data_IF_410085161881
#
_entry.id   IF_410085161881
#
_cell.length_a   1.000
_cell.length_b   1.000
_cell.length_c   1.000
_cell.angle_alpha   90.00
_cell.angle_beta   90.00
_cell.angle_gamma   90.00
#
_symmetry.space_group_name_H-M   'P 1'
#
loop_
_entity.id
_entity.type
_entity.pdbx_description
1 polymer ?
#
# COMPACT_ATOMS: atom_id res chain seq x y z
N UNK A 1 -10.45 -27.51 6.68
CA UNK A 1 -11.66 -27.63 7.89
C UNK A 1 -12.88 -26.96 7.57
N UNK A 2 -13.16 -25.67 7.21
CA UNK A 2 -13.90 -24.97 6.57
C UNK A 2 -15.27 -25.93 5.84
N UNK A 3 -14.50 -26.86 4.81
CA UNK A 3 -15.82 -27.42 4.22
C UNK A 3 -16.10 -28.65 4.39
N UNK A 4 -15.75 -29.21 5.91
CA UNK A 4 -16.35 -30.15 6.31
C UNK A 4 -17.31 -30.43 7.31
N UNK A 5 -17.41 -29.39 8.20
CA UNK A 5 -18.49 -28.94 8.87
C UNK A 5 -20.05 -28.48 8.48
N UNK A 6 -20.35 -28.29 7.21
CA UNK A 6 -21.82 -27.40 7.26
C UNK A 6 -22.64 -28.90 6.87
N UNK A 7 -22.35 -29.93 7.34
CA UNK A 7 -22.84 -31.29 7.19
C UNK A 7 -23.45 -31.61 8.72
N UNK A 8 -22.68 -31.19 9.49
CA UNK A 8 -23.00 -31.13 11.40
C UNK A 8 -23.69 -30.05 12.26
N UNK A 9 -24.56 -30.02 11.66
CA UNK A 9 -25.66 -29.02 12.42
C UNK A 9 -25.01 -28.21 13.56
N UNK A 10 -23.82 -27.92 13.63
CA UNK A 10 -23.42 -27.34 14.91
C UNK A 10 -23.15 -25.86 14.72
N UNK A 11 -23.64 -25.02 15.24
CA UNK A 11 -23.33 -23.84 14.98
C UNK A 11 -22.39 -23.13 16.40
N UNK A 12 -21.29 -23.50 15.73
CA UNK A 12 -20.02 -23.10 16.12
C UNK A 12 -19.47 -21.47 16.43
N UNK A 13 -20.17 -20.59 15.42
CA UNK A 13 -20.23 -18.84 15.71
C UNK A 13 -21.05 -18.57 16.78
N UNK A 14 -22.10 -19.04 16.73
CA UNK A 14 -22.75 -19.08 18.28
C UNK A 14 -22.95 -19.49 19.34
N UNK A 15 -22.08 -20.50 19.32
CA UNK A 15 -21.24 -20.97 20.60
C UNK A 15 -19.96 -20.28 20.98
N UNK A 16 -19.20 -19.70 20.14
CA UNK A 16 -17.97 -19.29 20.37
C UNK A 16 -18.64 -17.13 20.77
N UNK A 17 -19.43 -16.97 20.06
CA UNK A 17 -20.09 -15.89 20.66
C UNK A 17 -20.85 -15.67 21.88
N UNK A 18 -21.45 -16.65 22.15
CA UNK A 18 -22.21 -17.26 23.88
C UNK A 18 -20.65 -17.19 24.86
N UNK A 19 -20.11 -17.75 24.53
CA UNK A 19 -18.41 -18.06 25.28
C UNK A 19 -17.52 -16.91 25.13
N UNK A 20 -17.86 -15.93 24.04
CA UNK A 20 -17.57 -14.43 24.37
C UNK A 20 -18.06 -13.79 25.44
N UNK A 21 -19.50 -13.76 25.07
CA UNK A 21 -19.87 -12.88 26.34
C UNK A 21 -20.07 -13.24 27.55
N UNK A 22 -19.55 -14.73 28.13
CA UNK A 22 -18.82 -14.65 29.50
C UNK A 22 -18.04 -14.15 30.14
N UNK A 23 -17.18 -13.16 28.98
CA UNK A 23 -15.90 -12.69 29.53
C UNK A 23 -16.13 -10.69 29.67
N UNK A 24 -18.08 -10.83 29.49
CA UNK A 24 -18.51 -9.54 29.44
C UNK A 24 -18.42 -8.97 31.07
N UNK A 25 -18.33 -7.92 31.71
CA UNK A 25 -18.25 -7.03 32.58
C UNK A 25 -19.87 -6.68 33.16
N UNK A 26 -20.01 -6.58 34.16
CA UNK A 26 -21.15 -6.06 35.15
C UNK A 26 -21.17 -5.12 35.37
N UNK A 27 -21.96 -3.50 35.06
CA UNK A 27 -21.34 -1.83 35.64
C UNK A 27 -21.66 -2.22 37.55
N UNK A 28 -21.25 -3.10 37.55
CA UNK A 28 -21.15 -3.20 39.68
C UNK A 28 -20.36 -4.13 39.72
N UNK A 29 -19.50 -5.07 39.11
CA UNK A 29 -18.54 -6.03 39.42
C UNK A 29 -17.10 -5.73 39.66
N UNK A 30 -16.51 -6.05 41.04
CA UNK A 30 -15.68 -5.71 41.36
C UNK A 30 -15.02 -8.04 41.27
N UNK A 31 -14.20 -7.89 40.44
CA UNK A 31 -13.65 -9.12 40.16
C UNK A 31 -12.54 -9.46 40.48
N UNK A 32 -12.31 -10.39 41.50
CA UNK A 32 -10.97 -10.85 41.84
C UNK A 32 -10.04 -11.43 40.89
N UNK A 33 -8.90 -11.24 41.34
CA UNK A 33 -7.44 -10.98 40.04
C UNK A 33 -8.00 -12.05 38.95
N UNK A 34 -8.42 -13.73 39.79
CA UNK A 34 -8.40 -14.63 39.17
C UNK A 34 -9.43 -14.48 38.49
N UNK A 35 -10.64 -14.28 38.65
CA UNK A 35 -11.98 -14.26 37.65
C UNK A 35 -11.77 -13.28 36.75
N UNK A 36 -10.81 -12.64 36.63
CA UNK A 36 -10.89 -11.67 35.71
C UNK A 36 -10.10 -12.07 34.77
N UNK A 37 -8.84 -12.60 35.29
CA UNK A 37 -7.73 -14.02 34.57
C UNK A 37 -8.47 -14.83 33.54
N UNK A 38 -9.61 -15.53 34.39
CA UNK A 38 -10.04 -16.79 33.35
C UNK A 38 -11.60 -16.07 32.28
N UNK A 39 -11.78 -14.83 32.90
CA UNK A 39 -12.90 -14.65 32.14
C UNK A 39 -12.03 -13.73 30.55
N UNK A 40 -11.48 -13.11 30.40
CA UNK A 40 -10.21 -12.84 29.89
C UNK A 40 -9.71 -13.56 28.85
N UNK A 41 -9.13 -14.97 29.47
CA UNK A 41 -8.74 -16.06 28.61
C UNK A 41 -9.73 -16.47 28.03
N UNK A 42 -10.93 -16.40 28.52
CA UNK A 42 -12.20 -17.12 27.50
C UNK A 42 -12.58 -16.01 26.24
N UNK A 43 -12.71 -14.79 27.05
CA UNK A 43 -13.12 -13.70 25.74
C UNK A 43 -11.95 -13.83 24.77
N UNK A 44 -10.92 -13.45 25.06
CA UNK A 44 -9.77 -13.89 24.02
C UNK A 44 -9.67 -14.98 23.26
N UNK A 45 -10.10 -16.24 23.55
CA UNK A 45 -9.71 -16.88 23.06
C UNK A 45 -11.02 -17.30 22.20
N UNK A 46 -12.47 -16.93 22.83
CA UNK A 46 -13.51 -16.98 22.02
C UNK A 46 -13.68 -16.18 20.39
N UNK A 47 -13.60 -15.21 21.25
CA UNK A 47 -13.07 -13.84 20.41
C UNK A 47 -12.48 -13.95 18.99
N UNK A 48 -10.71 -14.84 19.16
CA UNK A 48 -9.99 -15.07 18.16
C UNK A 48 -10.30 -15.94 17.58
N UNK A 49 -10.81 -17.00 17.99
CA UNK A 49 -11.58 -18.33 17.24
C UNK A 49 -12.46 -17.96 16.63
N UNK A 50 -13.38 -16.98 17.04
CA UNK A 50 -14.70 -16.66 16.36
C UNK A 50 -14.12 -15.91 14.58
N UNK A 51 -13.44 -14.65 15.28
CA UNK A 51 -12.02 -14.33 13.66
C UNK A 51 -11.69 -15.46 12.73
N UNK A 52 -11.23 -16.08 13.28
CA UNK A 52 -9.96 -17.45 12.49
C UNK A 52 -10.95 -17.83 11.69
N UNK A 53 -12.28 -17.90 12.82
CA UNK A 53 -12.94 -19.51 11.82
C UNK A 53 -13.80 -18.28 10.40
N UNK A 54 -14.81 -17.25 11.05
CA UNK A 54 -15.57 -16.30 10.12
C UNK A 54 -14.78 -15.63 9.53
N UNK A 55 -13.78 -14.86 9.42
CA UNK A 55 -13.50 -13.79 8.88
C UNK A 55 -14.03 -12.39 9.39
N UNK A 56 -14.70 -12.51 10.20
CA UNK A 56 -15.26 -10.86 10.53
C UNK A 56 -16.43 -11.00 12.22
N UNK A 57 -16.32 -10.04 12.67
CA UNK A 57 -17.05 -10.43 14.05
C UNK A 57 -18.80 -9.76 13.52
N UNK A 58 -19.72 -10.49 13.22
CA UNK A 58 -21.25 -10.43 13.22
C UNK A 58 -21.76 -10.00 14.38
N UNK A 59 -21.44 -10.05 15.65
CA UNK A 59 -22.33 -8.94 16.26
C UNK A 59 -21.61 -7.08 16.09
N UNK A 60 -22.78 -6.21 16.82
CA UNK A 60 -22.81 -5.34 16.64
C UNK A 60 -21.82 -4.78 18.59
N UNK A 61 -22.64 -5.48 19.22
CA UNK A 61 -22.27 -5.40 20.54
C UNK A 61 -21.29 -6.26 20.86
N UNK A 62 -20.04 -5.34 20.97
CA UNK A 62 -18.76 -6.24 22.08
C UNK A 62 -18.23 -5.34 23.47
N UNK A 63 -19.80 -4.61 23.67
CA UNK A 63 -19.15 -4.00 24.79
C UNK A 63 -19.16 -3.94 26.04
N UNK A 64 -17.92 -3.93 26.99
CA UNK A 64 -17.53 -4.12 28.21
C UNK A 64 -16.82 -5.59 28.38
N UNK A 65 -16.45 -5.78 27.27
CA UNK A 65 -15.96 -7.34 27.23
C UNK A 65 -14.14 -7.40 27.62
N UNK A 66 -14.06 -8.03 28.11
CA UNK A 66 -12.80 -8.65 28.56
C UNK A 66 -11.58 -9.45 27.71
N UNK A 67 -11.41 -8.81 26.63
CA UNK A 67 -10.82 -9.62 25.57
C UNK A 67 -8.97 -8.98 25.22
N UNK A 68 -8.33 -9.03 26.58
CA UNK A 68 -7.05 -8.71 26.64
C UNK A 68 -6.25 -10.03 26.27
N UNK A 69 -5.26 -9.08 25.12
CA UNK A 69 -4.32 -10.17 24.16
C UNK A 69 -4.97 -10.71 23.03
N UNK A 70 -6.28 -10.13 22.71
CA UNK A 70 -7.18 -10.67 21.50
C UNK A 70 -6.16 -10.21 20.26
N UNK A 71 -6.37 -11.80 19.32
CA UNK A 71 -5.84 -11.81 18.12
C UNK A 71 -6.88 -11.14 17.10
N UNK A 72 -7.05 -10.15 16.16
CA UNK A 72 -7.87 -9.49 15.74
C UNK A 72 -7.17 -8.70 14.51
N UNK A 73 -6.05 -9.34 14.28
CA UNK A 73 -5.36 -8.15 13.13
C UNK A 73 -6.16 -8.55 11.96
N UNK A 74 -5.91 -7.42 10.60
CA UNK A 74 -7.10 -7.48 9.65
C UNK A 74 -8.53 -7.45 10.22
N UNK A 75 -8.86 -7.34 10.84
CA UNK A 75 -10.58 -7.49 11.22
C UNK A 75 -11.19 -6.24 10.72
N UNK A 76 -12.62 -6.39 9.71
CA UNK A 76 -13.47 -5.27 9.81
C UNK A 76 -14.24 -5.11 10.90
N UNK A 77 -13.99 -4.31 12.19
CA UNK A 77 -14.74 -3.99 13.38
C UNK A 77 -15.27 -2.61 12.82
N UNK A 78 -15.24 -2.33 11.91
CA UNK A 78 -16.80 -1.23 11.60
C UNK A 78 -17.81 -0.83 12.02
N UNK A 79 -18.22 -0.09 12.66
CA UNK A 79 -19.71 0.39 13.32
C UNK A 79 -20.18 -0.13 14.57
N UNK A 80 -18.86 -1.21 15.05
CA UNK A 80 -19.22 -1.63 16.50
C UNK A 80 -19.02 -1.40 17.40
N UNK A 81 -19.61 -1.57 18.45
CA UNK A 81 -19.55 -1.31 19.90
C UNK A 81 -18.84 -1.76 20.78
N UNK A 82 -17.32 -0.87 21.08
CA UNK A 82 -16.23 -1.51 22.29
C UNK A 82 -16.24 -0.87 23.04
N UNK A 83 -17.52 -0.23 23.60
CA UNK A 83 -17.53 0.70 25.00
C UNK A 83 -17.52 -0.20 25.81
N UNK A 84 -16.29 0.52 27.10
CA UNK A 84 -15.84 -0.29 28.00
C UNK A 84 -15.09 -1.26 28.30
N UNK A 85 -14.79 -1.97 26.71
CA UNK A 85 -14.25 -2.85 26.69
C UNK A 85 -12.33 -3.32 27.00
N UNK A 86 -12.40 -4.07 27.33
CA UNK A 86 -10.74 -4.28 28.09
C UNK A 86 -10.08 -5.41 26.47
N UNK A 87 -8.73 -4.24 25.73
CA UNK A 87 -8.58 -4.77 24.79
C UNK A 87 -7.08 -4.48 25.25
N UNK A 88 -6.73 -4.78 26.57
CA UNK A 88 -5.09 -4.81 27.14
C UNK A 88 -4.14 -5.32 26.14
N UNK A 89 -2.66 -5.23 25.20
CA UNK A 89 -2.13 -5.95 24.95
C UNK A 89 -2.45 -6.30 23.67
N UNK A 90 -3.86 -6.63 23.33
CA UNK A 90 -4.39 -6.86 22.12
C UNK A 90 -4.11 -6.53 20.78
N UNK A 91 -3.90 -7.28 19.65
CA UNK A 91 -3.67 -7.05 18.72
C UNK A 91 -4.59 -7.12 17.63
N UNK A 92 -4.67 -5.13 17.49
CA UNK A 92 -5.68 -5.03 16.12
C UNK A 92 -4.97 -4.45 14.84
N UNK A 93 -3.50 -4.75 14.81
CA UNK A 93 -2.99 -4.70 13.61
C UNK A 93 -3.82 -4.32 12.83
N UNK A 94 -3.82 -3.63 11.46
CA UNK A 94 -5.07 -3.34 10.00
C UNK A 94 -5.90 -3.98 10.56
N UNK A 95 -6.54 -3.61 11.90
CA UNK A 95 -8.33 -3.93 11.46
C UNK A 95 -9.14 -2.28 11.46
N UNK A 96 -9.96 -2.76 10.42
CA UNK A 96 -10.68 -1.80 9.85
C UNK A 96 -11.74 -1.21 11.05
N UNK A 97 -11.84 -0.02 11.42
CA UNK A 97 -12.25 0.84 12.53
C UNK A 97 -13.20 1.59 12.64
N UNK A 98 -13.78 1.54 11.36
CA UNK A 98 -14.51 2.95 10.87
C UNK A 98 -15.78 2.90 11.40
N UNK A 99 -16.28 3.82 11.69
CA UNK A 99 -17.38 4.05 12.99
C UNK A 99 -17.52 3.23 14.32
N UNK A 100 -16.22 2.83 14.24
CA UNK A 100 -16.02 1.87 15.67
C UNK A 100 -16.20 2.75 17.01
N UNK A 101 -17.50 2.10 18.20
CA UNK A 101 -17.31 2.81 19.73
C UNK A 101 -16.40 2.29 19.94
N UNK A 102 -15.39 2.93 20.69
CA UNK A 102 -14.21 2.98 21.96
C UNK A 102 -14.11 2.90 23.10
N UNK A 103 -15.50 4.10 23.40
CA UNK A 103 -15.51 5.26 24.26
C UNK A 103 -15.70 4.03 25.83
N UNK A 104 -14.34 4.46 26.82
CA UNK A 104 -14.22 3.68 27.83
C UNK A 104 -13.51 2.40 28.02
N UNK A 105 -12.86 2.33 26.68
CA UNK A 105 -12.50 1.08 26.83
C UNK A 105 -10.79 0.98 26.75
N UNK A 106 -10.35 -0.04 27.40
CA UNK A 106 -9.13 -0.58 27.97
C UNK A 106 -8.31 -0.42 26.60
N UNK A 107 -7.06 -0.08 25.99
CA UNK A 107 -6.38 -0.53 25.25
C UNK A 107 -4.98 -0.26 25.85
N UNK A 108 -4.74 -0.02 26.42
CA UNK A 108 -2.90 -0.44 27.40
C UNK A 108 -2.28 -1.43 26.70
N UNK A 109 -1.25 -1.13 26.14
CA UNK A 109 -0.36 -1.83 24.85
C UNK A 109 -1.16 -2.57 24.05
N UNK A 110 -2.08 -2.35 23.56
CA UNK A 110 -2.78 -3.01 22.32
C UNK A 110 -2.07 -2.47 21.04
N UNK A 111 -1.85 -3.04 20.31
CA UNK A 111 -0.88 -2.93 19.00
C UNK A 111 -2.04 -2.66 17.78
N UNK A 112 -1.81 -1.19 17.96
CA UNK A 112 -3.23 -0.74 16.88
C UNK A 112 -1.58 -0.38 15.78
N UNK A 113 -0.54 -0.47 15.50
CA UNK A 113 0.60 -0.25 14.25
C UNK A 113 -0.57 -0.76 13.21
N UNK A 114 0.15 -0.49 12.39
CA UNK A 114 -0.21 -1.04 10.84
C UNK A 114 -1.59 -0.32 10.06
N UNK A 115 -1.49 0.56 10.28
CA UNK A 115 -2.93 1.77 9.87
C UNK A 115 -2.54 3.17 8.77
N UNK A 116 -1.06 3.53 8.50
CA UNK A 116 -1.19 4.15 8.32
C UNK A 116 -1.26 4.39 6.93
N UNK A 117 -1.56 5.58 6.02
CA UNK A 117 -1.68 6.24 4.79
C UNK A 117 -0.07 5.15 4.01
N UNK A 118 -0.92 5.10 3.13
CA UNK A 118 0.51 4.14 1.95
C UNK A 118 0.53 4.94 1.23
N UNK A 119 1.98 5.12 1.01
CA UNK A 119 3.03 6.04 0.32
C UNK A 119 3.19 5.57 -0.94
N UNK A 120 3.63 4.16 -1.32
CA UNK A 120 3.68 4.02 -2.60
C UNK A 120 3.72 2.69 -2.10
N UNK A 121 3.67 1.72 -3.18
CA UNK A 121 3.47 0.22 -3.55
C UNK A 121 4.74 -0.23 -4.65
N UNK A 122 4.95 -1.10 -4.52
CA UNK A 122 6.09 -1.88 -5.69
C UNK A 122 5.82 -3.34 -5.78
N UNK A 123 5.81 -3.77 -6.94
CA UNK A 123 5.98 -5.22 -6.97
C UNK A 123 7.39 -6.10 -7.53
N UNK A 124 7.63 -7.02 -6.95
CA UNK A 124 8.83 -7.64 -7.12
C UNK A 124 8.94 -7.85 -9.27
N UNK A 125 10.38 -7.40 -9.65
CA UNK A 125 10.64 -8.49 -10.98
C UNK A 125 10.54 -9.82 -11.31
N UNK A 126 10.62 -10.65 -10.13
CA UNK A 126 10.78 -12.00 -9.97
C UNK A 126 9.70 -12.99 -10.27
N UNK A 127 9.43 -13.75 -11.27
CA UNK A 127 8.38 -14.72 -11.25
C UNK A 127 8.27 -15.89 -9.89
N UNK A 128 9.08 -16.07 -8.85
CA UNK A 128 8.62 -16.19 -7.42
C UNK A 128 7.97 -15.50 -6.67
N UNK A 129 8.06 -14.35 -7.11
CA UNK A 129 7.73 -12.62 -5.98
C UNK A 129 6.30 -13.66 -5.19
N UNK A 130 5.64 -13.88 -4.08
CA UNK A 130 5.16 -14.17 -3.62
C UNK A 130 4.38 -13.15 -2.85
N UNK A 131 4.90 -12.03 -3.15
CA UNK A 131 4.28 -10.36 -2.45
C UNK A 131 4.58 -9.60 -3.15
N UNK A 132 3.82 -8.55 -2.69
CA UNK A 132 4.64 -6.99 -3.44
C UNK A 132 4.71 -6.38 -2.01
N UNK A 133 5.26 -5.22 -1.93
CA UNK A 133 6.08 -4.37 -1.16
C UNK A 133 5.39 -2.97 -0.91
N UNK A 134 4.82 -2.44 0.42
CA UNK A 134 4.02 -1.27 0.57
C UNK A 134 4.80 -0.31 1.76
N UNK A 135 4.84 0.91 0.85
CA UNK A 135 5.25 1.77 2.23
C UNK A 135 4.37 2.96 2.94
N UNK A 136 4.44 2.94 3.89
CA UNK A 136 3.34 3.63 4.70
C UNK A 136 3.70 4.96 5.57
N UNK A 137 3.20 5.81 5.46
CA UNK A 137 3.99 6.97 6.30
C UNK A 137 3.94 7.22 7.75
N UNK A 138 3.85 6.11 8.35
CA UNK A 138 4.15 5.73 9.79
C UNK A 138 5.62 5.34 9.71
N UNK A 139 6.53 5.60 8.56
CA UNK A 139 7.66 5.09 8.79
C UNK A 139 7.99 3.66 8.65
N UNK A 140 7.07 2.55 8.05
CA UNK A 140 7.32 1.62 8.03
C UNK A 140 7.19 0.73 6.82
N UNK A 141 7.81 -0.17 6.20
CA UNK A 141 8.22 -1.05 4.71
C UNK A 141 7.55 -2.54 5.02
N UNK A 142 6.43 -3.18 4.54
CA UNK A 142 5.62 -4.12 4.61
C UNK A 142 5.45 -4.97 3.41
N UNK A 143 5.54 -6.43 3.51
CA UNK A 143 5.56 -7.17 2.61
C UNK A 143 4.18 -7.92 3.03
N UNK A 144 3.36 -8.03 1.31
CA UNK A 144 2.25 -8.51 1.38
C UNK A 144 2.31 -9.47 0.57
N UNK A 145 1.97 -11.08 0.95
CA UNK A 145 1.59 -12.29 0.11
C UNK A 145 0.43 -11.93 -0.73
N UNK A 146 0.56 -12.35 -2.15
CA UNK A 146 -0.49 -12.79 -2.76
C UNK A 146 -1.18 -14.43 -2.84
N UNK A 147 -0.41 -15.12 -1.70
CA UNK A 147 -1.20 -16.37 -1.46
C UNK A 147 -2.31 -16.15 -0.55
N UNK A 148 -3.26 -16.38 -1.04
CA UNK A 148 -4.96 -16.55 0.02
C UNK A 148 -4.63 -17.39 1.02
N UNK A 149 -3.59 -18.14 1.27
CA UNK A 149 -3.33 -19.04 2.42
C UNK A 149 -2.66 -17.78 3.33
N UNK A 150 -1.98 -17.21 3.58
CA UNK A 150 -1.45 -16.04 3.93
C UNK A 150 -2.62 -15.14 4.89
N UNK A 151 -3.79 -15.65 5.09
CA UNK A 151 -5.01 -14.24 5.11
C UNK A 151 -4.84 -12.93 5.00
N UNK A 152 -3.62 -12.26 4.38
CA UNK A 152 -3.39 -11.60 4.27
C UNK A 152 -2.84 -10.26 4.96
N UNK A 153 -2.06 -10.61 5.75
CA UNK A 153 -1.68 -10.27 6.32
C UNK A 153 -0.13 -10.36 6.03
N UNK A 154 0.17 -8.10 6.06
CA UNK A 154 1.35 -7.82 5.80
C UNK A 154 2.61 -8.08 7.18
N UNK A 155 3.54 -8.38 6.57
CA UNK A 155 4.77 -8.55 7.31
C UNK A 155 5.36 -7.19 7.11
N UNK A 156 6.18 -6.90 8.27
CA UNK A 156 6.67 -5.40 8.65
C UNK A 156 8.43 -5.80 8.32
N UNK A 157 8.90 -5.60 7.53
CA UNK A 157 10.04 -6.05 7.04
C UNK A 157 11.84 -5.28 7.35
N UNK A 158 11.23 -3.89 7.43
CA UNK A 158 11.84 -2.69 7.85
C UNK A 158 11.24 -2.00 8.69
N UNK A 159 11.99 -0.60 9.15
CA UNK A 159 11.29 0.52 9.70
C UNK A 159 12.44 1.53 9.87
N UNK A 160 12.34 3.05 9.57
CA UNK A 160 13.07 4.07 9.73
C UNK A 160 13.01 4.76 11.40
N UNK A 161 14.31 4.63 11.65
CA UNK A 161 14.99 5.08 12.93
C UNK A 161 14.40 6.74 12.91
N UNK A 162 13.53 6.93 13.82
CA UNK A 162 13.22 8.00 14.21
C UNK A 162 14.03 9.25 14.87
N UNK A 163 15.10 9.79 13.82
CA UNK A 163 16.04 10.67 13.93
C UNK A 163 15.25 12.16 13.98
N UNK A 164 14.36 12.54 14.63
CA UNK A 164 14.14 13.54 14.45
C UNK A 164 13.41 14.12 13.43
N UNK A 165 11.85 14.20 13.41
CA UNK A 165 11.02 15.26 13.18
C UNK A 165 10.82 15.49 11.76
N UNK A 166 11.13 13.98 10.99
CA UNK A 166 10.19 14.19 9.35
C UNK A 166 9.06 13.21 9.63
N UNK A 167 7.65 13.83 9.61
CA UNK A 167 6.52 13.11 9.97
C UNK A 167 6.11 12.50 8.58
N UNK A 168 6.70 12.51 7.43
CA UNK A 168 6.86 12.05 6.16
C UNK A 168 7.87 10.95 5.98
N UNK A 169 7.27 9.20 6.61
CA UNK A 169 8.27 8.48 6.29
C UNK A 169 8.40 7.63 4.88
N UNK A 170 9.25 7.41 4.08
CA UNK A 170 9.42 7.12 2.71
C UNK A 170 8.16 7.37 2.03
N UNK A 171 8.04 8.45 0.57
CA UNK A 171 6.85 8.41 0.13
C UNK A 171 7.09 7.49 -1.23
N UNK A 172 8.17 6.84 -1.58
CA UNK A 172 8.17 6.10 -2.77
C UNK A 172 9.06 4.61 -2.70
N UNK A 173 8.60 3.65 -3.22
CA UNK A 173 9.52 2.61 -3.36
C UNK A 173 9.49 2.12 -4.40
N UNK A 174 10.95 1.52 -4.71
CA UNK A 174 10.79 0.04 -6.14
C UNK A 174 11.71 -1.17 -5.55
N UNK A 175 10.98 -1.99 -5.83
CA UNK A 175 12.19 -3.18 -6.27
C UNK A 175 13.22 -3.53 -7.21
N UNK A 176 14.58 -3.80 -6.57
CA UNK A 176 15.70 -3.64 -7.26
C UNK A 176 15.47 -4.91 -8.10
N UNK A 177 16.24 -5.43 -9.07
CA UNK A 177 16.46 -6.99 -9.33
C UNK A 177 17.42 -7.69 -8.93
N UNK A 178 16.92 -9.22 -8.27
CA UNK A 178 17.61 -10.19 -7.31
C UNK A 178 16.30 -9.92 -5.96
N UNK A 179 16.80 -9.08 -4.65
CA UNK A 179 15.83 -9.16 -3.22
C UNK A 179 15.93 -7.92 -2.73
N UNK A 180 16.68 -6.46 -3.38
CA UNK A 180 16.91 -5.57 -3.10
C UNK A 180 15.60 -4.85 -3.40
N UNK A 181 15.52 -3.66 -2.76
CA UNK A 181 14.98 -2.57 -2.68
C UNK A 181 15.54 -1.13 -2.37
N UNK A 182 15.06 -0.38 -3.21
CA UNK A 182 15.07 0.97 -2.96
C UNK A 182 14.45 2.04 -2.48
N UNK A 183 13.90 2.92 -1.36
CA UNK A 183 13.16 3.64 -1.03
C UNK A 183 13.73 5.12 -0.76
N UNK A 184 12.94 5.85 -1.02
CA UNK A 184 13.26 7.55 -1.00
C UNK A 184 12.20 8.62 -0.75
N UNK A 185 12.54 9.56 -0.41
CA UNK A 185 11.23 10.48 0.39
C UNK A 185 12.21 12.01 -0.32
N UNK A 186 12.24 13.32 -0.49
CA UNK A 186 12.25 14.64 -0.89
C UNK A 186 13.74 14.85 -0.57
N UNK A 187 13.99 14.02 0.04
CA UNK A 187 15.66 14.56 0.90
C UNK A 187 16.75 13.49 0.81
N UNK A 188 16.38 12.26 0.18
CA UNK A 188 17.28 11.15 0.71
C UNK A 188 16.83 9.92 -0.29
N UNK A 189 17.95 9.19 -0.58
CA UNK A 189 17.63 7.72 -1.54
C UNK A 189 18.13 6.55 -0.45
N UNK A 190 17.42 5.38 -0.31
CA UNK A 190 18.33 4.46 0.75
C UNK A 190 18.14 3.23 -0.16
N UNK A 191 19.14 2.26 -0.45
CA UNK A 191 19.08 1.00 -0.17
C UNK A 191 19.33 0.19 0.49
N UNK A 192 18.18 -1.12 0.68
CA UNK A 192 18.34 -1.84 1.41
C UNK A 192 18.37 -3.28 0.78
N UNK A 193 18.57 -4.49 1.51
CA UNK A 193 19.10 -5.48 1.37
C UNK A 193 18.52 -6.60 2.56
N UNK A 194 17.73 -8.03 2.04
CA UNK A 194 17.42 -9.03 2.89
C UNK A 194 18.71 -9.66 3.78
N UNK A 195 18.03 -9.14 4.75
CA UNK A 195 19.29 -9.78 6.38
C UNK A 195 19.42 -11.61 5.72
N UNK A 196 20.97 -11.63 6.48
CA UNK A 196 21.39 -13.11 5.51
C UNK A 196 20.59 -14.11 6.62
N UNK A 197 20.12 -13.49 7.85
CA UNK A 197 19.24 -14.40 8.54
C UNK A 197 17.94 -13.60 9.19
N UNK A 198 16.66 -13.68 8.72
CA UNK A 198 15.82 -13.41 8.74
C UNK A 198 15.04 -13.04 7.35
N UNK A 199 13.70 -12.50 7.95
CA UNK A 199 12.88 -12.21 6.48
C UNK A 199 12.78 -10.73 6.74
N UNK A 200 13.52 -9.98 6.95
CA UNK A 200 14.01 -8.44 7.31
C UNK A 200 15.07 -7.72 6.48
N UNK A 201 14.85 -6.54 6.64
CA UNK A 201 15.73 -5.91 5.55
C UNK A 201 16.57 -4.82 6.24
N UNK A 202 17.70 -4.92 5.42
CA UNK A 202 18.74 -3.79 6.54
C UNK A 202 19.06 -2.45 5.44
N UNK A 203 19.60 -1.60 5.95
CA UNK A 203 20.60 -0.27 4.88
C UNK A 203 21.61 -0.95 4.74
N UNK A 204 21.86 -0.82 3.50
CA UNK A 204 23.53 -1.05 3.36
C UNK A 204 24.12 0.64 2.71
N UNK A 205 23.08 1.35 2.13
CA UNK A 205 23.78 2.85 1.76
C UNK A 205 22.36 3.88 1.73
N UNK A 206 22.86 5.29 2.02
CA UNK A 206 22.15 6.03 1.63
C UNK A 206 22.73 7.26 1.46
N UNK A 207 21.90 8.11 0.18
CA UNK A 207 22.38 9.14 0.03
C UNK A 207 21.43 10.35 -0.13
N UNK A 208 22.05 11.75 0.37
CA UNK A 208 21.27 12.68 0.34
C UNK A 208 20.78 13.47 -1.13
N UNK A 209 20.09 13.71 -1.12
CA UNK A 209 19.36 14.92 -2.69
C UNK A 209 19.43 16.32 -1.79
N UNK A 210 20.09 17.15 -2.59
CA UNK A 210 20.23 18.43 -2.13
C UNK A 210 18.83 19.45 -2.79
N UNK A 211 17.95 18.56 -3.68
CA UNK A 211 17.03 19.42 -4.42
C UNK A 211 15.94 18.44 -3.87
N UNK A 212 14.71 18.67 -3.55
CA UNK A 212 13.93 18.36 -3.06
C UNK A 212 13.21 17.71 -4.70
N UNK A 213 13.25 16.25 -5.10
CA UNK A 213 12.92 15.38 -5.93
C UNK A 213 11.57 14.66 -5.56
N UNK A 214 10.06 14.97 -6.59
CA UNK A 214 9.48 14.50 -6.21
C UNK A 214 8.95 12.65 -7.03
N UNK A 215 9.84 12.77 -7.72
CA UNK A 215 9.58 11.55 -8.58
C UNK A 215 11.05 11.30 -9.12
N UNK A 216 11.15 9.74 -8.31
CA UNK A 216 12.12 9.41 -8.87
C UNK A 216 11.16 8.36 -9.18
N UNK A 217 11.86 7.06 -10.68
CA UNK A 217 10.88 5.68 -10.86
C UNK A 217 12.06 4.81 -11.15
N UNK A 218 12.18 3.42 -10.70
CA UNK A 218 12.84 2.84 -10.72
C UNK A 218 12.13 1.54 -11.41
N UNK A 219 13.08 1.27 -12.92
CA UNK A 219 12.06 -0.07 -13.27
C UNK A 219 13.43 -1.12 -13.05
N UNK A 220 13.31 -2.47 -13.81
CA UNK A 220 14.38 -3.70 -13.47
C UNK A 220 15.90 -2.93 -13.67
N UNK A 221 16.28 -2.37 -14.63
CA UNK A 221 17.87 -1.86 -14.73
C UNK A 221 18.11 -0.80 -15.03
N UNK A 222 16.90 0.04 -14.93
CA UNK A 222 16.67 1.78 -15.06
C UNK A 222 16.15 2.54 -13.83
N UNK A 223 16.90 3.37 -13.45
CA UNK A 223 16.34 4.33 -12.82
C UNK A 223 16.08 5.89 -13.04
N UNK A 224 15.08 6.75 -13.29
CA UNK A 224 14.84 7.76 -14.04
C UNK A 224 14.82 8.77 -12.39
N UNK A 225 15.74 9.68 -12.56
CA UNK A 225 15.70 10.53 -11.66
C UNK A 225 15.60 12.09 -12.04
N UNK A 226 15.01 13.00 -11.30
CA UNK A 226 14.70 14.28 -11.85
C UNK A 226 16.04 15.45 -12.33
N UNK A 227 16.16 15.63 -13.07
CA UNK A 227 17.81 16.84 -13.19
C UNK A 227 17.25 17.98 -12.25
N UNK A 228 18.35 18.42 -11.60
CA UNK A 228 18.31 19.46 -10.48
C UNK A 228 18.00 20.93 -11.49
N UNK A 229 18.44 20.94 -12.48
CA UNK A 229 17.54 22.23 -13.25
C UNK A 229 16.41 22.18 -13.78
N UNK A 230 16.05 23.05 -12.57
CA UNK A 230 14.68 23.66 -13.11
C UNK A 230 15.57 25.19 -14.83
N UNK A 231 15.03 24.24 -15.15
CA UNK A 231 15.43 25.42 -16.39
C UNK A 231 13.57 26.10 -16.77
N UNK A 232 13.82 27.32 -16.85
CA UNK A 232 12.60 28.30 -17.80
C UNK A 232 11.23 27.44 -18.41
N UNK A 233 12.17 26.44 -19.40
CA UNK A 233 11.79 25.60 -20.04
C UNK A 233 11.18 24.27 -19.26
N UNK A 234 11.06 23.71 -18.76
CA UNK A 234 11.10 22.56 -17.77
C UNK A 234 11.54 22.00 -16.73
N UNK A 235 11.48 20.74 -16.06
CA UNK A 235 11.78 19.56 -15.77
C UNK A 235 12.84 18.43 -16.39
N UNK A 236 14.27 18.66 -16.57
CA UNK A 236 14.90 17.77 -17.27
C UNK A 236 15.06 16.45 -16.41
N UNK A 237 15.07 15.10 -16.91
CA UNK A 237 15.24 13.75 -16.02
C UNK A 237 15.96 13.07 -16.72
N UNK A 238 17.27 12.37 -15.51
CA UNK A 238 18.14 11.54 -16.17
C UNK A 238 17.29 10.38 -15.81
N UNK A 239 17.64 9.17 -17.18
CA UNK A 239 17.27 7.80 -16.66
C UNK A 239 18.77 7.26 -16.74
N UNK A 240 19.15 6.59 -15.75
CA UNK A 240 20.55 5.55 -15.44
C UNK A 240 20.24 4.71 -16.08
N UNK A 241 20.91 4.23 -16.43
CA UNK A 241 21.07 2.19 -16.83
C UNK A 241 21.88 1.75 -15.75
N UNK A 242 21.48 0.56 -15.50
CA UNK A 242 22.42 -0.38 -14.44
C UNK A 242 22.38 -1.64 -14.45
N UNK A 243 22.02 -1.87 -15.94
CA UNK A 243 22.14 -3.33 -17.00
C UNK A 243 24.03 -3.50 -16.39
N UNK A 244 23.55 -4.85 -15.84
CA UNK A 244 25.43 -5.25 -16.02
C UNK A 244 25.97 -5.83 -16.86
N UNK A 245 25.62 -5.13 -18.63
CA UNK A 245 25.70 -5.67 -19.58
C UNK A 245 26.15 -4.24 -20.26
N UNK A 246 27.01 -3.31 -19.47
CA UNK A 246 27.86 -2.46 -19.84
C UNK A 246 28.20 -1.26 -18.95
N UNK A 247 28.81 -0.04 -18.89
CA UNK A 247 29.18 0.89 -18.43
C UNK A 247 28.13 1.74 -18.32
N UNK A 248 27.56 2.06 -16.81
CA UNK A 248 26.54 2.85 -16.47
C UNK A 248 26.49 4.23 -17.58
N UNK A 249 25.24 4.27 -18.46
CA UNK A 249 24.82 5.22 -19.32
C UNK A 249 23.67 6.01 -18.34
N UNK A 250 23.74 7.49 -19.04
CA UNK A 250 22.53 8.03 -18.31
C UNK A 250 22.02 8.76 -19.79
N UNK A 251 20.93 9.18 -19.89
CA UNK A 251 20.00 9.77 -20.82
C UNK A 251 19.56 10.45 -20.40
N UNK A 252 19.67 12.04 -21.07
CA UNK A 252 18.14 12.94 -20.60
C UNK A 252 17.03 13.06 -21.05
N UNK A 253 15.73 13.28 -20.74
CA UNK A 253 14.87 13.82 -21.66
C UNK A 253 14.07 15.35 -20.97
N UNK A 254 13.32 15.68 -21.85
CA UNK A 254 12.72 16.68 -21.58
C UNK A 254 11.18 16.79 -21.68
N UNK A 255 10.50 16.22 -20.04
CA UNK A 255 9.04 16.21 -19.74
C UNK A 255 8.29 17.19 -18.73
N UNK A 256 8.36 18.77 -20.27
CA UNK A 256 7.59 19.38 -19.50
C UNK A 256 5.84 19.59 -18.87
N UNK A 257 5.96 19.86 -17.59
CA UNK A 257 4.96 19.80 -16.23
C UNK A 257 4.44 18.25 -16.48
N UNK A 258 5.71 17.19 -16.46
CA UNK A 258 5.21 16.32 -16.08
C UNK A 258 4.94 15.92 -14.44
N UNK A 259 4.16 15.44 -14.12
CA UNK A 259 3.44 15.27 -12.95
C UNK A 259 4.20 13.82 -12.54
N UNK A 260 4.15 12.69 -12.65
CA UNK A 260 4.66 11.22 -12.52
C UNK A 260 5.49 10.98 -14.11
N UNK A 261 6.40 9.91 -13.53
CA UNK A 261 7.19 9.16 -15.02
C UNK A 261 7.35 8.02 -14.64
N UNK A 262 7.44 6.86 -15.72
CA UNK A 262 7.66 5.74 -14.88
C UNK A 262 9.07 5.08 -16.35
N UNK A 263 10.00 4.66 -16.25
CA UNK A 263 10.69 3.84 -17.13
C UNK A 263 10.38 2.34 -18.27
N UNK A 264 10.41 2.64 -19.23
CA UNK A 264 9.87 1.65 -19.67
C UNK A 264 11.20 0.72 -20.62
N UNK A 265 12.12 1.21 -21.35
CA UNK A 265 13.66 0.39 -20.76
C UNK A 265 14.42 1.62 -20.65
N UNK A 266 15.69 1.06 -21.03
CA UNK A 266 16.97 1.63 -21.47
C UNK A 266 17.12 2.92 -22.27
N UNK A 267 16.36 3.05 -22.63
CA UNK A 267 16.35 4.31 -23.92
C UNK A 267 14.53 5.09 -24.01
N UNK A 268 13.46 4.70 -23.22
CA UNK A 268 12.67 5.16 -23.36
C UNK A 268 11.80 5.41 -21.94
N UNK A 269 10.63 6.14 -21.37
CA UNK A 269 10.01 6.68 -20.52
C UNK A 269 8.62 6.88 -20.48
N UNK A 270 7.74 6.92 -19.68
CA UNK A 270 6.52 7.04 -20.02
C UNK A 270 6.33 8.39 -18.99
N UNK A 271 5.54 9.35 -19.47
CA UNK A 271 5.00 10.82 -18.56
C UNK A 271 3.48 10.68 -18.39
N UNK A 272 3.11 11.16 -16.91
CA UNK A 272 1.72 12.00 -17.13
C UNK A 272 2.18 12.92 -17.09
N UNK A 273 1.37 13.76 -17.73
CA UNK A 273 1.55 15.87 -18.10
C UNK A 273 0.45 16.50 -16.97
N UNK A 274 0.54 17.35 -16.63
CA UNK A 274 -0.20 17.86 -15.73
C UNK A 274 -1.58 18.63 -16.37
N UNK A 275 -1.48 18.62 -17.89
CA UNK A 275 -2.61 18.77 -18.82
C UNK A 275 -3.43 17.87 -19.15
N UNK A 276 -3.24 16.25 -18.16
CA UNK A 276 -3.53 14.87 -18.36
C UNK A 276 -2.96 13.92 -19.68
N UNK A 277 -2.59 14.39 -20.69
CA UNK A 277 -1.84 13.47 -21.44
C UNK A 277 -0.80 12.59 -20.98
N UNK A 278 -0.84 10.83 -21.36
CA UNK A 278 0.06 10.62 -20.86
C UNK A 278 1.18 10.42 -22.49
N UNK A 279 2.55 10.88 -22.01
CA UNK A 279 3.19 10.60 -23.71
C UNK A 279 4.36 9.43 -23.34
N UNK A 280 4.31 9.06 -24.33
CA UNK A 280 5.87 7.80 -24.07
C UNK A 280 6.97 9.08 -25.16
N UNK A 281 8.30 9.25 -24.55
CA UNK A 281 9.45 9.50 -25.29
C UNK A 281 10.31 8.52 -25.08
N UNK A 282 11.22 8.41 -26.65
CA UNK A 282 12.46 7.44 -26.84
C UNK A 282 13.26 8.51 -27.18
N UNK A 283 14.40 7.87 -26.69
CA UNK A 283 15.76 8.51 -27.31
C UNK A 283 15.93 7.32 -27.94
N UNK A 284 16.61 8.69 -29.24
CA UNK A 284 16.89 7.99 -30.39
C UNK A 284 18.39 7.71 -30.30
N UNK A 285 19.59 6.94 -30.54
CA UNK A 285 20.84 6.82 -30.57
C UNK A 285 21.64 7.15 -32.05
N UNK A 286 21.23 8.62 -32.06
CA UNK A 286 22.00 9.49 -33.46
C UNK A 286 22.66 10.36 -32.77
N UNK A 287 23.77 10.71 -33.89
CA UNK A 287 24.84 12.20 -33.56
C UNK A 287 24.23 13.17 -32.55
N UNK A 288 23.02 13.57 -32.80
CA UNK A 288 22.67 14.64 -31.94
C UNK A 288 21.59 14.31 -30.96
N UNK A 289 21.24 12.91 -30.37
CA UNK A 289 20.64 12.55 -29.33
C UNK A 289 19.37 13.02 -29.49
N UNK A 290 18.43 12.24 -30.57
CA UNK A 290 16.49 13.35 -30.79
C UNK A 290 15.58 12.37 -29.63
N UNK A 291 14.93 13.04 -29.12
CA UNK A 291 13.90 12.42 -28.30
C UNK A 291 12.45 12.32 -29.16
N UNK A 292 11.66 11.22 -29.57
CA UNK A 292 10.62 11.29 -30.23
C UNK A 292 9.58 10.98 -28.50
N UNK A 293 8.40 11.74 -28.77
CA UNK A 293 7.70 11.44 -28.07
C UNK A 293 5.99 11.40 -29.19
N UNK A 294 5.38 10.55 -28.34
CA UNK A 294 4.11 9.84 -28.92
C UNK A 294 3.56 9.73 -27.46
N UNK A 295 1.42 10.55 -28.14
CA UNK A 295 0.30 10.37 -26.74
C UNK A 295 0.08 9.52 -27.22
N UNK A 296 -0.43 8.63 -25.89
CA UNK A 296 -0.98 7.40 -25.67
C UNK A 296 -2.50 7.54 -25.19
N UNK A 297 -2.89 8.95 -24.97
CA UNK A 297 -4.58 9.88 -24.93
C UNK A 297 -5.20 10.73 -25.64
N UNK A 298 -3.93 11.36 -26.62
CA UNK A 298 -4.34 12.70 -26.97
C UNK A 298 -5.70 12.74 -27.35
N UNK A 299 -6.25 11.67 -27.93
CA UNK A 299 -8.18 12.54 -28.13
C UNK A 299 -8.61 12.52 -27.01
N UNK A 300 -8.13 11.98 -25.58
CA UNK A 300 -8.88 11.96 -24.34
C UNK A 300 -8.10 11.76 -23.17
N UNK A 301 -7.54 13.26 -22.19
CA UNK A 301 -6.70 13.37 -22.10
C UNK A 301 -7.40 13.32 -20.19
N UNK A 302 -6.78 12.77 -19.48
CA UNK A 302 -7.04 12.26 -17.90
C UNK A 302 -6.98 13.78 -17.23
N UNK A 303 -7.87 13.73 -16.60
CA UNK A 303 -8.71 14.60 -15.62
C UNK A 303 -7.26 14.63 -14.40
N UNK A 304 -6.27 15.56 -14.10
CA UNK A 304 -5.72 15.32 -13.08
C UNK A 304 -5.27 14.29 -12.46
N UNK A 305 -4.05 13.17 -13.25
CA UNK A 305 -3.17 12.03 -13.41
C UNK A 305 -2.78 12.96 -11.76
N UNK A 306 -2.31 11.64 -11.42
CA UNK A 306 -1.44 11.28 -9.81
C UNK A 306 -0.09 10.46 -10.02
N UNK A 307 -0.57 9.33 -10.44
CA UNK A 307 0.67 8.02 -10.34
C UNK A 307 0.78 7.40 -12.38
N UNK A 308 1.43 7.01 -12.33
CA UNK A 308 1.62 6.29 -13.53
C UNK A 308 2.96 5.18 -13.61
N UNK A 309 2.58 3.85 -14.32
CA UNK A 309 3.40 2.70 -14.43
C UNK A 309 3.55 2.33 -15.43
N UNK A 310 4.65 1.32 -15.92
CA UNK A 310 5.07 0.53 -16.88
C UNK A 310 5.17 -0.73 -16.80
N UNK A 311 4.95 -1.26 -17.56
CA UNK A 311 5.72 -2.45 -17.61
C UNK A 311 6.23 -3.16 -19.28
N UNK A 312 7.40 -3.64 -18.81
CA UNK A 312 8.11 -4.66 -20.00
C UNK A 312 8.12 -5.52 -20.07
N UNK A 313 7.60 -6.17 -21.66
CA UNK A 313 7.85 -7.52 -21.78
C UNK A 313 9.05 -8.48 -22.19
N UNK A 314 9.13 -9.74 -21.99
CA UNK A 314 10.32 -10.49 -21.17
C UNK A 314 10.56 -10.10 -22.92
N UNK A 315 9.82 -10.60 -23.56
CA UNK A 315 10.03 -11.15 -25.14
C UNK A 315 9.78 -9.56 -25.92
N UNK A 316 11.06 -9.89 -26.85
CA UNK A 316 11.01 -8.55 -28.17
C UNK A 316 9.70 -8.36 -28.66
N UNK A 317 8.89 -9.52 -28.93
CA UNK A 317 7.83 -9.84 -29.68
C UNK A 317 6.74 -8.63 -28.52
N UNK A 318 6.35 -8.63 -27.08
CA UNK A 318 5.30 -8.28 -26.65
C UNK A 318 5.02 -7.32 -26.37
N UNK A 319 4.21 -7.07 -25.66
CA UNK A 319 3.86 -5.92 -25.72
C UNK A 319 3.69 -5.09 -24.23
N UNK A 320 4.11 -3.48 -24.46
CA UNK A 320 4.38 -2.44 -23.51
C UNK A 320 3.10 -2.58 -22.92
N UNK A 321 3.34 -2.29 -21.67
CA UNK A 321 1.54 -1.79 -20.83
C UNK A 321 1.84 -0.60 -19.98
N UNK A 322 1.27 0.50 -19.87
CA UNK A 322 1.00 1.73 -19.29
C UNK A 322 0.19 2.00 -18.52
N UNK A 323 -0.02 2.06 -17.72
CA UNK A 323 -0.97 2.80 -16.88
C UNK A 323 -1.37 3.45 -15.94
N UNK A 324 -2.28 4.58 -15.70
CA UNK A 324 -1.97 5.90 -15.14
C UNK A 324 -3.13 5.76 -14.04
N UNK A 325 -3.50 6.53 -12.96
CA UNK A 325 -4.42 6.58 -11.92
C UNK A 325 -4.54 8.24 -11.78
N UNK A 326 -5.79 9.01 -11.48
CA UNK A 326 -5.91 10.02 -11.16
C UNK A 326 -6.54 10.53 -9.60
N UNK A 327 -7.14 11.74 -9.55
CA UNK A 327 -7.12 12.12 -8.32
C UNK A 327 -8.72 11.85 -7.72
N UNK A 328 -9.19 11.54 -8.66
CA UNK A 328 -10.65 10.82 -8.87
C UNK A 328 -11.31 9.50 -8.92
N UNK A 329 -9.97 8.57 -8.29
CA UNK A 329 -10.15 7.49 -8.48
C UNK A 329 -10.12 6.79 -9.52
N UNK A 330 -10.20 7.31 -10.67
CA UNK A 330 -9.76 6.51 -12.07
C UNK A 330 -8.58 5.69 -12.47
N UNK A 331 -8.66 4.79 -13.03
CA UNK A 331 -7.59 3.90 -14.06
C UNK A 331 -7.67 3.59 -14.84
N UNK A 332 -6.92 3.87 -15.76
CA UNK A 332 -6.74 3.66 -17.41
C UNK A 332 -5.28 2.67 -17.46
N UNK A 333 -5.55 2.11 -18.34
CA UNK A 333 -4.48 1.57 -19.06
C UNK A 333 -4.61 1.48 -20.23
N UNK A 334 -3.21 0.93 -21.16
CA UNK A 334 -2.65 1.07 -22.76
C UNK A 334 -1.85 0.45 -22.66
N UNK A 335 -1.68 -0.14 -23.92
CA UNK A 335 -0.92 -1.26 -24.52
C UNK A 335 -0.82 -1.14 -25.87
N UNK A 336 0.61 -1.40 -26.18
CA UNK A 336 1.64 -0.54 -27.69
C UNK A 336 2.70 -1.37 -28.00
N UNK A 337 3.41 -1.24 -29.34
CA UNK A 337 4.72 -2.14 -29.20
C UNK A 337 5.71 -1.08 -29.61
N UNK A 338 6.70 -1.53 -29.17
CA UNK A 338 7.98 -0.28 -29.18
C UNK A 338 9.17 -0.97 -30.32
N UNK A 339 9.27 -0.52 -31.51
CA UNK A 339 10.04 -0.98 -32.58
C UNK A 339 11.55 -0.66 -31.86
N UNK A 340 12.46 -1.21 -32.36
CA UNK A 340 14.08 -0.65 -32.31
C UNK A 340 14.38 0.61 -33.01
N UNK A 341 13.31 1.02 -34.20
CA UNK A 341 13.65 2.44 -34.67
C UNK A 341 13.37 3.57 -33.38
N UNK A 342 12.59 3.25 -32.48
CA UNK A 342 12.48 3.91 -31.32
C UNK A 342 10.87 4.77 -32.11
N UNK A 343 10.19 3.29 -32.93
CA UNK A 343 9.03 3.87 -33.71
C UNK A 343 7.74 2.88 -32.37
N UNK A 344 6.70 3.77 -32.06
CA UNK A 344 5.38 3.43 -31.29
C UNK A 344 4.52 2.94 -32.17
N UNK A 345 3.91 1.68 -32.19
CA UNK A 345 2.77 1.25 -32.80
C UNK A 345 1.62 0.69 -32.10
N UNK A 346 0.73 0.31 -32.93
CA UNK A 346 -0.66 -0.68 -32.52
C UNK A 346 -1.17 -0.38 -30.83
N UNK A 347 -1.55 1.24 -30.60
CA UNK A 347 -2.05 1.80 -29.40
C UNK A 347 -3.08 1.55 -29.08
N UNK A 348 -3.26 0.76 -28.10
CA UNK A 348 -4.76 0.21 -27.75
C UNK A 348 -4.91 0.81 -25.91
N UNK A 349 -6.25 1.89 -25.61
CA UNK A 349 -6.82 1.48 -24.78
C UNK A 349 -7.23 -0.15 -24.03
N UNK A 350 -6.77 -0.40 -23.11
CA UNK A 350 -7.09 -2.13 -22.86
C UNK A 350 -8.30 -1.29 -22.05
N UNK A 351 -8.47 -0.60 -20.81
CA UNK A 351 -9.88 -0.29 -20.19
C UNK A 351 -9.53 1.28 -19.66
N UNK A 352 -10.56 1.96 -18.95
CA UNK A 352 -10.37 3.27 -18.52
C UNK A 352 -12.00 2.99 -17.34
N UNK A 353 -11.74 3.18 -16.03
CA UNK A 353 -12.86 3.23 -15.13
C UNK A 353 -12.74 3.58 -13.98
N UNK A 354 -13.61 3.80 -13.35
CA UNK A 354 -13.40 4.52 -11.77
C UNK A 354 -13.17 2.92 -10.38
N UNK A 355 -11.91 3.33 -9.95
CA UNK A 355 -11.74 2.00 -9.13
C UNK A 355 -12.19 2.54 -7.77
N UNK A 356 -11.26 3.65 -7.66
CA UNK A 356 -11.66 3.83 -6.06
C UNK A 356 -12.53 5.17 -6.10
N UNK A 357 -12.77 5.19 -4.71
CA UNK A 357 -13.45 6.81 -4.15
C UNK A 357 -12.75 7.44 -4.01
N UNK A 358 -10.98 7.92 -4.07
CA UNK A 358 -10.35 8.54 -3.43
C UNK A 358 -8.96 8.70 -4.22
N UNK A 359 -7.78 9.67 -4.55
CA UNK A 359 -6.86 9.87 -5.08
C UNK A 359 -6.21 8.34 -5.50
N UNK A 360 -6.26 8.13 -6.30
CA UNK A 360 -5.35 7.03 -6.75
C UNK A 360 -3.67 7.19 -6.83
N UNK A 361 -3.21 6.47 -5.53
CA UNK A 361 -1.52 6.83 -4.95
C UNK A 361 -0.50 6.46 -5.74
N UNK A 362 -1.10 4.86 -6.26
CA UNK A 362 -0.09 3.87 -7.07
C UNK A 362 -0.37 3.27 -7.46
N UNK A 363 0.28 1.79 -8.65
CA UNK A 363 -0.20 1.67 -9.47
C UNK A 363 1.09 0.13 -9.97
N UNK A 364 1.16 -0.86 -9.73
CA UNK A 364 2.07 -1.84 -10.20
C UNK A 364 1.24 -2.90 -10.88
N UNK A 365 2.07 -3.17 -11.90
CA UNK A 365 1.63 -4.76 -12.86
C UNK A 365 2.00 -5.53 -12.09
N UNK A 366 1.60 -7.00 -11.94
CA UNK A 366 2.25 -8.43 -12.09
C UNK A 366 1.89 -9.21 -13.34
N UNK A 367 3.05 -9.42 -13.53
CA UNK A 367 3.60 -10.32 -14.96
C UNK A 367 2.90 -10.12 -16.01
N UNK A 368 2.90 -8.64 -16.02
CA UNK A 368 1.66 -8.21 -17.35
C UNK A 368 0.16 -8.78 -17.27
N UNK A 369 -0.23 -9.75 -16.71
CA UNK A 369 -1.23 -9.89 -16.72
C UNK A 369 -2.53 -9.53 -15.53
N UNK A 370 -2.00 -9.14 -15.03
CA UNK A 370 -3.06 -7.93 -13.70
C UNK A 370 -2.17 -6.90 -13.26
N UNK A 371 -3.22 -5.42 -12.90
CA UNK A 371 -2.69 -4.19 -12.45
C UNK A 371 -2.79 -4.19 -11.23
N UNK A 372 -2.13 -4.09 -10.39
CA UNK A 372 -2.35 -3.59 -8.38
C UNK A 372 -2.35 -2.37 -8.65
N UNK A 373 -3.56 -1.90 -8.24
CA UNK A 373 -3.99 0.01 -8.03
C UNK A 373 -3.98 -0.14 -6.42
N UNK A 374 -3.83 1.33 -5.92
CA UNK A 374 -4.21 1.71 -4.28
C UNK A 374 -4.19 3.00 -4.45
N UNK A 375 -5.58 3.63 -3.31
CA UNK A 375 -5.59 5.15 -3.40
C UNK A 375 -5.29 5.21 -1.77
N UNK A 376 -5.47 6.82 -1.73
CA UNK A 376 -5.48 7.76 -0.54
C UNK A 376 -5.81 6.65 0.76
N UNK A 377 -7.14 5.93 0.87
CA UNK A 377 -7.93 5.88 1.60
C UNK A 377 -7.63 4.26 2.10
N UNK A 378 -6.24 3.47 1.33
CA UNK A 378 -5.99 2.16 1.48
C UNK A 378 -6.50 1.20 1.30
N UNK A 379 -7.44 1.50 0.00
CA UNK A 379 -8.14 0.56 -0.88
C UNK A 379 -6.86 -0.12 -2.20
N UNK A 380 -7.14 -1.42 -2.16
CA UNK A 380 -6.04 -1.91 -2.87
C UNK A 380 -6.97 -2.57 -3.58
N UNK A 381 -6.66 -2.63 -4.93
CA UNK A 381 -7.12 -3.45 -5.81
C UNK A 381 -6.21 -4.37 -7.34
N UNK A 382 -6.93 -5.88 -7.20
CA UNK A 382 -5.93 -6.61 -8.35
C UNK A 382 -6.93 -6.70 -9.60
N UNK A 383 -6.80 -5.62 -10.50
CA UNK A 383 -7.46 -5.76 -11.94
C UNK A 383 -6.93 -7.17 -12.98
N UNK A 384 -7.68 -7.43 -13.19
CA UNK A 384 -7.23 -8.63 -14.32
C UNK A 384 -6.91 -7.76 -15.77
N UNK A 385 -6.06 -8.25 -16.69
CA UNK A 385 -5.56 -7.36 -18.42
C UNK A 385 -6.79 -8.46 -19.09
N UNK A 386 -6.86 -8.36 -19.83
CA UNK A 386 -7.24 -6.54 -20.77
C UNK A 386 -8.28 -6.00 -20.07
N UNK A 387 -8.78 -6.96 -19.35
CA UNK A 387 -10.42 -6.11 -18.92
C UNK A 387 -11.02 -5.10 -18.36
N UNK A 388 -9.73 -5.12 -16.79
CA UNK A 388 -9.37 -4.20 -16.07
C UNK A 388 -10.68 -4.66 -14.78
N UNK A 389 -11.27 -6.02 -15.09
CA UNK A 389 -12.19 -6.65 -14.22
C UNK A 389 -11.43 -6.85 -12.69
N UNK A 390 -11.97 -6.04 -11.95
CA UNK A 390 -12.00 -6.57 -10.33
C UNK A 390 -12.36 -7.94 -9.92
N UNK A 391 -11.30 -8.96 -9.87
CA UNK A 391 -12.01 -10.52 -9.67
C UNK A 391 -11.58 -10.85 -8.29
N UNK A 392 -10.99 -9.92 -7.43
CA UNK A 392 -11.22 -10.22 -6.09
C UNK A 392 -11.95 -9.60 -5.51
N UNK A 393 -12.72 -9.35 -4.12
CA UNK A 393 -12.78 -7.90 -3.26
C UNK A 393 -11.57 -7.54 -3.04
N UNK A 394 -11.89 -5.99 -2.89
CA UNK A 394 -10.92 -4.54 -2.61
C UNK A 394 -9.75 -5.14 -1.23
N UNK A 395 -8.82 -5.21 -1.25
CA UNK A 395 -8.37 -4.97 -0.26
C UNK A 395 -8.39 -3.73 0.48
N UNK A 396 -9.23 -3.44 1.24
CA UNK A 396 -9.44 -2.45 2.28
C UNK A 396 -8.87 -2.20 3.35
N UNK A 397 -7.84 -1.45 3.30
CA UNK A 397 -7.05 -0.34 4.57
C UNK A 397 -7.78 0.46 5.01
N UNK A 398 -8.72 0.54 5.64
CA UNK A 398 -9.85 1.76 6.15
C UNK A 398 -9.04 2.07 7.64
N UNK A 399 -8.54 3.08 8.26
CA UNK A 399 -8.56 3.53 9.56
C UNK A 399 -9.22 4.96 9.55
N UNK A 400 -10.41 5.01 9.64
CA UNK A 400 -11.04 6.30 9.72
C UNK A 400 -12.28 6.15 10.93
N UNK A 401 -11.47 6.52 12.14
CA UNK A 401 -12.29 6.93 13.29
C UNK A 401 -12.65 7.97 13.29
N UNK A 402 -14.36 8.06 12.50
CA UNK A 402 -15.10 9.61 12.63
C UNK A 402 -15.92 9.00 14.13
N UNK A 403 -15.77 9.97 14.78
CA UNK A 403 -16.46 10.24 15.79
C UNK A 403 -16.34 9.91 17.16
N UNK A 404 -15.12 9.45 17.25
CA UNK A 404 -14.27 8.69 18.24
C UNK A 404 -14.88 9.82 19.46
N UNK A 405 -15.16 9.46 20.17
CA UNK A 405 -15.36 10.64 21.84
C UNK A 405 -13.73 10.12 23.00
N UNK A 406 -12.92 11.28 22.65
CA UNK A 406 -11.38 10.69 23.03
C UNK A 406 -11.93 11.29 25.20
N UNK A 407 -13.00 11.25 25.72
CA UNK A 407 -12.76 11.32 26.91
C UNK A 407 -12.82 10.31 27.61
N UNK A 408 -11.92 10.31 28.64
CA UNK A 408 -11.32 9.14 29.54
C UNK A 408 -9.90 8.50 29.04
N UNK A 409 -9.09 9.00 28.10
CA UNK A 409 -7.34 8.47 28.14
C UNK A 409 -6.71 9.27 29.29
N UNK A 410 -6.03 8.08 30.05
CA UNK A 410 -4.98 8.80 31.25
C UNK A 410 -3.97 9.13 30.94
N UNK A 411 -3.32 8.59 30.16
CA UNK A 411 -2.31 8.50 29.66
C UNK A 411 -2.10 9.62 28.16
N UNK A 412 -1.08 10.70 27.92
CA UNK A 412 -0.75 11.42 26.84
C UNK A 412 -0.29 10.64 25.82
N UNK A 413 0.54 9.49 25.51
CA UNK A 413 0.89 8.65 24.66
C UNK A 413 -0.85 7.93 23.68
N UNK A 414 -1.66 7.47 24.36
CA UNK A 414 -2.50 7.14 23.35
C UNK A 414 -3.61 8.24 22.86
N UNK A 415 -3.74 9.13 23.57
CA UNK A 415 -3.96 10.18 22.92
C UNK A 415 -3.77 10.81 21.88
N UNK A 416 -2.29 10.65 21.64
CA UNK A 416 -1.63 11.01 20.31
C UNK A 416 -1.65 10.06 19.43
N UNK A 417 -1.66 9.10 19.51
CA UNK A 417 -2.06 8.03 18.57
C UNK A 417 -3.57 8.07 18.04
N UNK A 418 -4.11 8.32 18.41
CA UNK A 418 -5.55 8.85 17.82
C UNK A 418 -6.06 9.70 17.26
N UNK A 419 -5.08 11.32 18.15
CA UNK A 419 -5.27 12.39 17.29
C UNK A 419 -4.49 12.19 16.05
N UNK A 420 -3.67 11.74 15.51
CA UNK A 420 -3.10 11.50 14.45
C UNK A 420 -3.72 10.37 13.24
N UNK A 421 -4.76 9.79 14.11
CA UNK A 421 -5.46 8.63 13.26
C UNK A 421 -6.77 9.56 12.89
N UNK A 422 -6.87 10.82 13.20
CA UNK A 422 -8.04 11.80 12.41
C UNK A 422 -9.43 11.71 13.64
N UNK A 423 -9.06 11.40 15.05
CA UNK A 423 -10.35 11.13 15.49
C UNK A 423 -10.30 12.52 16.44
N UNK A 424 -11.75 13.05 16.29
CA UNK A 424 -12.01 14.54 17.12
C UNK A 424 -12.44 14.37 18.55
N UNK A 425 -12.31 15.09 19.07
CA UNK A 425 -12.61 15.35 20.32
C UNK A 425 -13.63 16.42 20.12
N UNK A 426 -15.29 15.88 20.21
CA UNK A 426 -16.12 16.59 20.83
C UNK A 426 -16.27 17.07 22.40
N UNK A 427 -16.23 18.08 23.00
CA UNK A 427 -16.01 18.42 24.20
C UNK A 427 -17.61 18.14 24.31
#
# INVERSE_FOLDING_TARGET
MRTRTKEAGHDYERVLRDLARLSQMDDHKIFSGWERDCRCRLGRTAVTLLFKWSGKLEAEDWSRMLLDGAQLAGTDLSGKDFHGTSLRHANLNNAILDDADFRFADLTEARLGEAGEMTALSVPYSSDADGFFVTYRDGSIRRWSLDERSDFHPEVIFRFEDSMGKRNGPLEIAALPGRGLCVWDRDSVWFLDPEDKGDGYREISRFSMENQYPAIAIAERNMVVPDGERTDTGRKVRLFDFSPEGLPSACGFSLNSAIACAALDDSALVGALADGRVVVQVHIDTEEGEIRTTGLNDDTPMHEPTCITAYRPDDASGEFLVACGNRGGLVAAWGFTLEESGKIRDIRMLFCREVHRGTVKTLGFVDGESLLTGDADGGIHRLALPDGQDRHPAFELKLRCRGTKVAGLESKHEKRILEEAGAASEE
#
